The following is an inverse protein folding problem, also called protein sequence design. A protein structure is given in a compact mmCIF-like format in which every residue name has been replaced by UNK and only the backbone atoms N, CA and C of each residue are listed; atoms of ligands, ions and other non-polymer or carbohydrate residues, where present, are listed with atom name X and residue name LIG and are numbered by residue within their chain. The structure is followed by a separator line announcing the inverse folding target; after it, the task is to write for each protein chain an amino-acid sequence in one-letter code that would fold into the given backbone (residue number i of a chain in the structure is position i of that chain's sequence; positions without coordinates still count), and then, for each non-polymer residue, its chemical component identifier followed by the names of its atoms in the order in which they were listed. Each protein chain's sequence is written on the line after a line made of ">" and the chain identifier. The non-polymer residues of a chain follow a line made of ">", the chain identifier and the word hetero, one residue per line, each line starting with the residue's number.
data_IF_642786818265
#
_entry.id   IF_642786818265
#
_cell.length_a   1.000
_cell.length_b   1.000
_cell.length_c   1.000
_cell.angle_alpha   90.00
_cell.angle_beta   90.00
_cell.angle_gamma   90.00
#
_symmetry.space_group_name_H-M   'P 1'
#
loop_
_entity.id
_entity.type
_entity.pdbx_description
1 polymer ?
#
# COMPACT_ATOMS: atom_id res chain seq x y z
N UNK A 1 20.55 -64.67 21.77
CA UNK A 1 19.91 -63.15 22.98
C UNK A 1 20.39 -62.09 22.30
N UNK A 2 19.72 -61.40 21.73
CA UNK A 2 19.94 -59.92 20.97
C UNK A 2 20.70 -59.07 22.12
N UNK A 3 22.10 -58.26 21.78
CA UNK A 3 22.58 -57.35 22.33
C UNK A 3 21.57 -56.29 22.34
N UNK A 4 21.32 -55.79 23.90
CA UNK A 4 21.04 -54.12 23.62
C UNK A 4 22.06 -53.51 24.21
N UNK A 5 22.39 -52.52 23.36
CA UNK A 5 23.71 -51.26 24.27
C UNK A 5 23.09 -50.14 23.41
N UNK A 6 22.66 -48.22 23.67
CA UNK A 6 22.43 -47.44 23.43
C UNK A 6 23.83 -46.61 23.23
N UNK A 7 23.72 -46.03 21.84
CA UNK A 7 24.92 -44.78 21.93
C UNK A 7 23.81 -43.56 21.34
N UNK A 8 23.52 -42.64 22.25
CA UNK A 8 22.86 -41.31 21.58
C UNK A 8 24.48 -40.62 21.75
N UNK A 9 24.68 -39.08 20.42
CA UNK A 9 25.21 -38.34 20.69
C UNK A 9 24.95 -37.13 19.59
N UNK A 10 24.52 -35.95 20.56
CA UNK A 10 23.53 -34.67 20.21
C UNK A 10 24.37 -34.27 18.68
N UNK A 11 22.92 -34.21 17.85
CA UNK A 11 23.38 -32.72 16.84
C UNK A 11 22.98 -31.54 17.41
N UNK A 12 23.87 -30.74 17.96
CA UNK A 12 23.55 -29.25 18.29
C UNK A 12 23.18 -28.24 17.24
N UNK A 13 22.10 -28.39 16.26
CA UNK A 13 21.83 -27.22 15.33
C UNK A 13 21.70 -25.82 15.83
N UNK A 14 22.50 -25.26 15.69
CA UNK A 14 22.16 -23.78 15.99
C UNK A 14 21.14 -23.07 15.03
N UNK A 15 19.88 -22.56 15.43
CA UNK A 15 19.18 -21.55 14.58
C UNK A 15 19.07 -20.91 14.98
N UNK A 16 20.25 -20.09 13.87
CA UNK A 16 20.31 -18.71 13.61
C UNK A 16 19.07 -18.08 13.13
N UNK A 17 17.88 -18.15 14.74
CA UNK A 17 16.74 -17.07 13.99
C UNK A 17 17.28 -15.63 13.43
N UNK A 18 17.38 -15.23 12.08
CA UNK A 18 16.96 -14.01 12.05
C UNK A 18 15.18 -13.40 12.30
N UNK A 19 15.94 -12.45 13.37
CA UNK A 19 14.36 -11.73 13.62
C UNK A 19 14.11 -11.12 12.08
N UNK A 20 13.51 -11.54 11.63
CA UNK A 20 12.46 -10.16 10.98
C UNK A 20 12.18 -8.85 11.50
N UNK A 21 12.84 -8.45 11.97
CA UNK A 21 12.19 -7.13 12.28
C UNK A 21 10.67 -6.68 11.08
N UNK A 22 9.64 -6.54 12.05
CA UNK A 22 8.41 -6.23 11.84
C UNK A 22 8.72 -5.09 10.52
N UNK A 23 8.78 -5.47 9.46
CA UNK A 23 8.16 -4.58 8.39
C UNK A 23 7.21 -3.98 8.50
N UNK A 24 6.56 -3.60 8.87
CA UNK A 24 5.42 -2.88 8.78
C UNK A 24 4.11 -2.81 7.91
N UNK A 25 3.11 -3.19 8.15
CA UNK A 25 2.17 -4.10 7.06
C UNK A 25 1.00 -2.85 6.57
N UNK A 26 0.50 -3.09 5.50
CA UNK A 26 -0.77 -2.33 4.78
C UNK A 26 -1.85 -3.04 5.24
N UNK A 27 -2.61 -2.45 6.52
CA UNK A 27 -4.07 -3.29 6.67
C UNK A 27 -4.85 -2.78 5.80
N UNK A 28 -4.69 -2.11 4.95
CA UNK A 28 -6.09 -1.36 4.10
C UNK A 28 -5.37 -0.76 3.08
N UNK A 29 -5.55 -0.37 1.71
CA UNK A 29 -5.37 0.56 0.73
C UNK A 29 -6.61 0.19 0.03
N UNK A 30 -7.24 1.38 -0.63
CA UNK A 30 -8.20 1.98 -0.78
C UNK A 30 -8.65 2.85 -1.60
N UNK A 31 -8.82 2.81 -3.14
CA UNK A 31 -9.96 4.34 -3.81
C UNK A 31 -10.96 5.07 -3.08
N UNK A 32 -11.05 5.74 -3.08
CA UNK A 32 -12.38 6.57 -2.30
C UNK A 32 -13.08 7.91 -3.33
N UNK A 33 -14.21 8.01 -3.14
CA UNK A 33 -14.42 9.35 -3.62
C UNK A 33 -14.21 10.31 -2.10
N UNK A 34 -14.44 10.17 -1.42
CA UNK A 34 -13.91 11.09 -0.19
C UNK A 34 -13.56 10.50 0.83
N UNK A 35 -12.75 11.26 2.02
CA UNK A 35 -12.43 10.35 3.34
C UNK A 35 -13.21 11.48 4.18
N UNK A 36 -13.98 11.37 5.01
CA UNK A 36 -14.86 11.90 6.27
C UNK A 36 -14.19 11.26 7.04
N UNK A 37 -13.99 11.90 8.53
CA UNK A 37 -13.67 11.49 9.79
C UNK A 37 -12.40 10.69 9.58
N UNK A 38 -11.23 10.83 9.37
CA UNK A 38 -10.25 9.92 8.75
C UNK A 38 -10.74 8.28 8.19
N UNK A 39 -11.66 8.26 7.82
CA UNK A 39 -12.48 6.92 7.28
C UNK A 39 -12.91 7.32 5.40
N UNK A 40 -12.46 6.46 4.67
CA UNK A 40 -12.85 5.99 3.40
C UNK A 40 -14.73 6.04 3.45
N UNK A 41 -15.64 7.25 2.79
CA UNK A 41 -17.09 6.66 2.93
C UNK A 41 -17.33 5.83 1.86
N UNK A 42 -16.70 4.80 0.84
CA UNK A 42 -16.46 4.12 -0.24
C UNK A 42 -15.43 3.39 -0.53
N UNK A 43 -16.22 2.59 -1.44
CA UNK A 43 -14.50 1.77 -2.27
C UNK A 43 -14.72 1.87 -3.79
N UNK A 44 -14.37 2.94 -4.30
CA UNK A 44 -14.50 2.80 -6.22
C UNK A 44 -14.19 1.41 -6.78
N UNK A 45 -14.74 1.56 -7.83
CA UNK A 45 -14.49 0.45 -8.61
C UNK A 45 -13.44 0.59 -9.29
N UNK A 46 -12.63 -0.58 -10.27
CA UNK A 46 -11.18 -0.38 -10.89
C UNK A 46 -11.83 0.46 -12.18
N UNK A 47 -13.00 0.64 -12.35
CA UNK A 47 -13.26 1.54 -13.06
C UNK A 47 -14.07 2.82 -13.05
N UNK A 48 -13.28 4.11 -13.76
CA UNK A 48 -13.88 5.28 -13.18
C UNK A 48 -13.83 6.09 -14.59
N UNK A 49 -14.97 6.50 -15.03
CA UNK A 49 -15.56 7.33 -16.19
C UNK A 49 -15.39 8.57 -16.04
N UNK A 50 -14.74 9.58 -17.22
CA UNK A 50 -14.65 10.88 -17.23
C UNK A 50 -16.12 11.58 -16.69
N UNK A 51 -15.72 12.73 -16.14
CA UNK A 51 -17.05 13.65 -16.02
C UNK A 51 -16.64 14.82 -16.16
N UNK A 52 -17.55 15.31 -17.20
CA UNK A 52 -17.33 16.64 -18.06
C UNK A 52 -18.01 17.82 -17.11
N UNK A 53 -17.19 18.54 -16.93
CA UNK A 53 -18.00 20.30 -16.21
C UNK A 53 -17.58 20.04 -14.79
N UNK A 54 -17.16 18.79 -14.04
CA UNK A 54 -16.38 18.54 -12.82
C UNK A 54 -15.36 18.74 -12.78
N UNK A 55 -14.91 18.30 -11.27
CA UNK A 55 -13.60 18.38 -11.09
C UNK A 55 -13.65 17.11 -10.54
N UNK A 56 -13.21 15.86 -11.03
CA UNK A 56 -13.21 14.62 -10.63
C UNK A 56 -12.34 14.37 -9.68
N UNK A 57 -12.19 13.92 -8.39
CA UNK A 57 -11.25 13.77 -7.53
C UNK A 57 -10.87 12.55 -6.36
N UNK A 58 -10.21 11.28 -6.74
CA UNK A 58 -9.63 10.40 -6.12
C UNK A 58 -8.55 10.30 -5.00
N UNK A 59 -9.67 9.75 -4.30
CA UNK A 59 -8.61 9.63 -2.71
C UNK A 59 -8.16 8.43 -3.03
N UNK A 60 -6.76 8.31 -2.42
CA UNK A 60 -6.28 6.98 -2.40
C UNK A 60 -5.91 7.29 -0.28
N UNK A 61 -6.79 6.06 0.24
CA UNK A 61 -6.34 6.02 1.47
C UNK A 61 -5.60 4.62 2.01
N UNK A 62 -5.07 4.76 3.15
CA UNK A 62 -4.32 3.76 3.72
C UNK A 62 -4.63 3.72 5.12
N UNK A 63 -4.18 2.66 5.97
CA UNK A 63 -4.47 2.09 6.91
C UNK A 63 -2.75 1.35 7.37
N UNK A 64 -2.02 1.88 7.75
CA UNK A 64 -0.47 1.68 8.05
C UNK A 64 -0.33 0.94 9.74
N UNK A 65 0.38 0.01 9.48
CA UNK A 65 0.60 -0.73 11.17
C UNK A 65 1.86 -1.00 11.17
N UNK A 66 2.52 -0.77 12.86
CA UNK A 66 4.09 -1.49 12.70
C UNK A 66 5.15 -0.72 11.92
N UNK A 67 4.97 0.55 11.11
CA UNK A 67 5.60 1.65 10.82
C UNK A 67 6.17 3.03 11.80
N UNK A 68 5.97 3.11 12.69
CA UNK A 68 6.25 4.23 13.89
C UNK A 68 7.81 4.81 13.25
N UNK A 69 7.83 5.96 13.11
CA UNK A 69 8.88 6.59 12.97
C UNK A 69 9.67 6.41 11.55
N UNK A 70 9.29 5.58 10.97
CA UNK A 70 9.60 5.49 9.25
C UNK A 70 8.63 6.65 8.05
N UNK A 71 9.22 7.07 7.01
CA UNK A 71 8.31 7.40 6.22
C UNK A 71 7.82 6.57 5.43
N UNK A 72 6.37 6.93 4.15
CA UNK A 72 5.60 6.41 3.57
C UNK A 72 5.32 7.31 2.89
N UNK A 73 5.80 6.97 1.34
CA UNK A 73 5.51 7.71 0.25
C UNK A 73 3.50 7.04 -0.58
N UNK A 74 3.10 7.81 -0.96
CA UNK A 74 1.93 7.53 -1.60
C UNK A 74 2.27 7.99 -3.15
N UNK A 75 2.65 6.77 -4.51
CA UNK A 75 3.28 7.44 -5.89
C UNK A 75 2.44 7.09 -6.54
N UNK A 76 1.81 8.06 -7.11
CA UNK A 76 0.77 8.35 -8.52
C UNK A 76 1.64 8.35 -9.41
N UNK A 77 0.94 6.96 -10.09
CA UNK A 77 1.65 7.41 -11.74
C UNK A 77 0.30 6.95 -12.74
N UNK A 78 0.69 7.68 -13.60
CA UNK A 78 -0.04 7.55 -15.15
C UNK A 78 0.10 6.94 -16.05
N UNK A 79 -0.11 5.77 -16.52
CA UNK A 79 0.66 4.64 -17.71
C UNK A 79 2.08 4.47 -17.08
N UNK A 80 1.93 3.79 -15.98
CA UNK A 80 3.89 3.63 -15.70
C UNK A 80 4.75 5.00 -14.79
N UNK A 81 4.29 6.10 -15.62
CA UNK A 81 5.20 7.57 -15.37
C UNK A 81 4.46 8.48 -13.98
N UNK A 82 5.33 8.33 -13.42
CA UNK A 82 5.33 9.26 -11.90
C UNK A 82 4.81 10.65 -12.05
N UNK A 83 3.46 11.14 -11.93
CA UNK A 83 2.87 12.14 -11.51
C UNK A 83 2.46 12.73 -10.22
N UNK A 84 3.01 11.94 -9.28
CA UNK A 84 3.05 12.84 -7.96
C UNK A 84 3.80 12.14 -6.96
N UNK A 85 4.79 12.53 -6.05
CA UNK A 85 4.91 12.16 -4.87
C UNK A 85 4.63 12.79 -3.56
N UNK A 86 3.80 11.87 -2.63
CA UNK A 86 3.12 12.70 -1.53
C UNK A 86 3.58 11.98 0.08
N UNK A 87 4.56 12.27 0.74
CA UNK A 87 5.22 11.74 2.13
C UNK A 87 4.62 11.57 2.81
N UNK A 88 4.45 11.38 3.89
CA UNK A 88 4.12 10.88 5.06
C UNK A 88 5.07 9.92 6.30
N UNK A 89 5.12 11.18 7.32
CA UNK A 89 6.17 11.30 8.53
C UNK A 89 5.14 10.09 9.74
N UNK A 90 5.47 8.73 9.76
CA UNK A 90 4.58 8.11 10.72
C UNK A 90 4.36 8.33 12.11
N UNK A 91 3.88 8.35 12.74
CA UNK A 91 4.05 9.00 14.03
C UNK A 91 3.43 7.98 14.99
N UNK A 92 2.85 6.65 14.85
CA UNK A 92 2.16 5.77 15.77
C UNK A 92 2.26 4.48 15.01
N UNK A 93 1.99 3.56 15.65
CA UNK A 93 1.66 1.68 15.61
C UNK A 93 0.58 1.95 14.49
N UNK A 94 -0.72 2.28 14.90
CA UNK A 94 -1.53 2.30 13.60
C UNK A 94 -1.90 4.09 13.23
N UNK A 95 -1.61 4.27 11.92
CA UNK A 95 -1.43 5.32 11.63
C UNK A 95 -2.34 5.40 10.05
N UNK A 96 -3.09 6.17 9.75
CA UNK A 96 -4.24 6.09 8.68
C UNK A 96 -4.00 7.69 8.40
N UNK A 97 -3.74 7.58 6.62
CA UNK A 97 -3.16 8.57 5.71
C UNK A 97 -4.10 8.44 4.51
N UNK A 98 -3.86 9.65 3.57
CA UNK A 98 -4.45 9.28 2.23
C UNK A 98 -4.31 10.44 1.75
N UNK A 99 -4.03 10.66 0.08
CA UNK A 99 -3.44 11.17 -0.60
C UNK A 99 -4.76 11.47 -1.48
N UNK A 100 -4.85 12.44 -2.40
CA UNK A 100 -5.76 12.63 -3.54
C UNK A 100 -5.27 13.04 -4.97
N UNK A 101 -5.74 12.76 -6.04
CA UNK A 101 -5.51 13.09 -7.17
C UNK A 101 -6.48 14.46 -7.68
N UNK A 102 -6.33 15.21 -8.38
CA UNK A 102 -7.64 15.63 -9.18
C UNK A 102 -7.62 14.55 -10.62
N UNK A 103 -8.66 14.44 -11.34
CA UNK A 103 -8.74 13.55 -12.61
C UNK A 103 -9.59 14.80 -13.81
N UNK A 104 -8.91 14.87 -14.79
CA UNK A 104 -9.82 15.70 -15.44
C UNK A 104 -9.58 14.83 -16.54
N UNK A 105 -10.73 15.46 -17.21
CA UNK A 105 -10.34 15.12 -19.44
C UNK A 105 -9.26 15.47 -20.06
N UNK A 106 -9.08 14.13 -20.57
CA UNK A 106 -7.47 14.24 -20.65
C UNK A 106 -6.35 13.67 -20.33
N UNK A 107 -6.77 13.16 -19.35
CA UNK A 107 -6.12 12.46 -18.21
C UNK A 107 -6.63 10.87 -17.99
N UNK A 108 -7.20 10.51 -19.12
CA UNK A 108 -7.64 8.82 -19.40
C UNK A 108 -6.18 7.92 -19.55
N UNK A 109 -6.22 6.80 -18.81
CA UNK A 109 -4.86 5.65 -18.73
C UNK A 109 -5.34 5.26 -17.83
N UNK A 110 -4.37 4.44 -17.25
CA UNK A 110 -4.27 2.96 -15.81
C UNK A 110 -3.71 4.51 -14.85
N UNK A 111 -4.62 4.79 -13.93
CA UNK A 111 -4.07 4.91 -12.26
C UNK A 111 -3.67 3.85 -12.00
N UNK A 112 -2.35 4.72 -10.49
CA UNK A 112 -1.88 3.66 -9.78
C UNK A 112 -1.07 4.44 -9.06
N UNK A 113 -1.12 3.79 -7.50
CA UNK A 113 -0.52 4.03 -6.30
C UNK A 113 0.29 2.60 -5.46
N UNK A 114 1.50 3.69 -5.71
CA UNK A 114 2.57 2.69 -5.44
C UNK A 114 2.72 2.86 -3.32
N UNK A 115 2.34 2.06 -2.82
CA UNK A 115 2.70 2.79 -1.06
C UNK A 115 4.31 2.12 -1.21
N UNK A 116 5.03 2.92 -1.05
CA UNK A 116 6.95 2.78 -0.53
C UNK A 116 7.15 3.24 0.30
N UNK A 117 8.04 2.71 1.37
CA UNK A 117 8.70 2.80 2.47
C UNK A 117 10.58 2.50 1.88
N UNK A 118 11.30 3.32 2.35
CA UNK A 118 12.51 2.94 2.59
C UNK A 118 13.08 2.57 0.68
N UNK A 119 12.18 3.37 -0.16
CA UNK A 119 12.55 2.53 -1.84
C UNK A 119 11.95 0.93 -2.28
N UNK A 120 11.12 0.70 -1.37
CA UNK A 120 10.65 -0.78 -1.20
C UNK A 120 9.01 -0.67 -1.34
N UNK A 121 8.18 -0.81 -2.80
CA UNK A 121 6.93 -1.00 -3.03
C UNK A 121 6.30 -2.18 -2.09
N UNK A 122 5.46 -1.61 -1.29
CA UNK A 122 4.93 -2.52 0.12
C UNK A 122 3.66 -3.10 -0.30
N UNK A 123 2.99 -2.37 -1.40
CA UNK A 123 1.59 -2.42 -2.22
C UNK A 123 1.42 -1.34 -3.14
N UNK A 124 0.37 -1.51 -4.24
CA UNK A 124 0.05 -1.30 -5.43
C UNK A 124 -0.92 -1.51 -5.38
N UNK A 125 -1.94 -0.46 -5.90
CA UNK A 125 -3.53 -0.14 -6.36
C UNK A 125 -3.51 0.77 -7.98
N UNK A 126 -4.82 -0.26 -8.56
CA UNK A 126 -4.63 0.70 -10.08
C UNK A 126 -5.79 0.75 -10.15
N UNK A 127 -6.31 1.64 -10.89
CA UNK A 127 -8.10 1.54 -11.78
C UNK A 127 -7.52 2.38 -12.65
N UNK A 128 -8.78 2.19 -13.96
CA UNK A 128 -8.60 2.60 -15.12
C UNK A 128 -9.50 4.00 -15.42
N UNK A 129 -9.22 5.02 -15.90
CA UNK A 129 -9.50 6.25 -16.29
C UNK A 129 -9.79 6.08 -17.46
N UNK A 130 -11.28 5.96 -17.86
CA UNK A 130 -11.72 5.67 -19.06
C UNK A 130 -12.48 7.11 -19.67
N UNK A 131 -12.52 7.46 -20.69
CA UNK A 131 -13.23 8.26 -21.41
C UNK A 131 -14.28 7.87 -22.32
N UNK A 132 -15.51 7.26 -22.10
CA UNK A 132 -16.14 6.72 -22.96
C UNK A 132 -16.92 7.92 -24.01
N UNK A 133 -16.62 8.33 -24.91
CA UNK A 133 -17.19 9.24 -25.56
C UNK A 133 -18.85 8.84 -26.31
#
# INVERSE_FOLDING_TARGET
>A
MHHTFVRSLLLCLTIFSTAALAEGTVARAQFASEVLDREPIDELADVIKVEYGEIQRVYFYTDLRDMQGSQVIHLWKLDGEVQAEVPFDIGGDRWRVWSSKRLMPGFDGTWSVDIVKDGIVLESRSFDYVDEW
#
